data_IF_925902638093
#
_entry.id   IF_925902638093
#
_cell.length_a   1.000
_cell.length_b   1.000
_cell.length_c   1.000
_cell.angle_alpha   90.00
_cell.angle_beta   90.00
_cell.angle_gamma   90.00
#
_symmetry.space_group_name_H-M   'P 1'
#
loop_
_entity.id
_entity.type
_entity.pdbx_description
1 polymer ?
#
# COMPACT_ATOMS: atom_id res chain seq x y z
N UNK A 1 9.38 9.23 -1.80
CA UNK A 1 8.45 10.64 -1.50
C UNK A 1 7.83 10.66 0.19
N UNK A 2 8.53 10.02 1.02
CA UNK A 2 8.18 9.92 1.91
C UNK A 2 7.15 8.92 2.14
N UNK A 3 5.90 8.56 3.39
CA UNK A 3 4.87 8.37 3.50
C UNK A 3 3.95 7.84 2.03
N UNK A 4 4.09 8.85 1.24
CA UNK A 4 3.17 8.41 0.07
C UNK A 4 4.46 7.28 -0.74
N UNK A 5 5.25 7.35 -0.76
CA UNK A 5 5.79 5.86 -1.37
C UNK A 5 5.73 4.76 -0.64
N UNK A 6 5.91 5.11 0.98
CA UNK A 6 6.15 3.71 1.24
C UNK A 6 5.08 3.64 2.33
N UNK A 7 4.28 2.42 2.80
CA UNK A 7 3.53 1.85 3.44
C UNK A 7 4.07 0.80 4.92
N UNK A 8 3.94 1.36 5.93
CA UNK A 8 4.53 0.62 6.79
C UNK A 8 3.72 -0.48 7.53
N UNK A 9 3.56 -1.78 7.59
CA UNK A 9 2.64 -2.54 8.53
C UNK A 9 4.06 -2.74 9.93
N UNK A 10 3.53 -2.09 10.79
CA UNK A 10 4.13 -1.84 12.26
C UNK A 10 4.13 -3.34 12.51
N UNK A 11 3.35 -4.17 12.68
CA UNK A 11 3.07 -5.23 13.57
C UNK A 11 4.04 -6.32 12.56
N UNK A 12 4.25 -6.13 11.57
CA UNK A 12 5.10 -7.36 11.18
C UNK A 12 6.01 -6.83 10.70
N UNK A 13 6.03 -5.71 10.57
CA UNK A 13 7.70 -4.80 10.05
C UNK A 13 8.29 -4.99 8.82
N UNK A 14 6.79 -5.03 7.86
CA UNK A 14 7.04 -4.57 6.30
C UNK A 14 6.76 -3.69 6.03
N UNK A 15 7.70 -3.00 5.21
CA UNK A 15 8.28 -1.97 3.97
C UNK A 15 7.59 -1.79 2.71
N UNK A 16 6.02 -1.48 2.59
CA UNK A 16 5.49 -1.94 1.20
C UNK A 16 5.96 -1.07 0.44
N UNK A 17 6.36 -0.85 -0.94
CA UNK A 17 6.57 0.03 -1.51
C UNK A 17 6.55 -0.34 -3.62
N UNK A 18 5.36 0.61 -3.97
CA UNK A 18 5.84 0.10 -5.52
C UNK A 18 6.40 1.00 -6.54
N UNK A 19 7.20 0.18 -7.18
CA UNK A 19 8.26 1.09 -8.13
C UNK A 19 6.99 2.55 -8.68
N UNK A 20 7.81 3.60 -8.77
CA UNK A 20 7.59 4.28 -9.01
C UNK A 20 8.93 5.63 -9.29
N UNK A 21 8.78 6.47 -10.23
CA UNK A 21 9.38 7.70 -10.81
C UNK A 21 9.44 8.44 -8.93
N UNK A 22 8.96 8.19 -8.01
CA UNK A 22 9.22 9.16 -6.54
C UNK A 22 9.41 8.24 -5.67
N UNK A 23 9.80 7.11 -5.87
CA UNK A 23 10.89 6.18 -4.95
C UNK A 23 11.90 4.99 -5.56
N UNK A 24 12.59 4.94 -4.56
CA UNK A 24 13.91 4.77 -4.51
C UNK A 24 14.51 2.98 -3.84
N UNK A 25 14.58 1.89 -4.54
CA UNK A 25 14.98 0.55 -4.04
C UNK A 25 16.00 0.50 -3.16
N UNK A 26 17.04 1.44 -3.25
CA UNK A 26 17.94 1.43 -2.38
C UNK A 26 18.08 2.35 -0.85
N UNK A 27 17.52 3.58 -1.35
CA UNK A 27 17.11 3.79 -0.16
C UNK A 27 15.98 3.20 0.81
N UNK A 28 15.01 2.71 0.20
CA UNK A 28 14.03 1.85 0.71
C UNK A 28 14.53 0.83 1.72
N UNK A 29 15.71 0.12 0.88
CA UNK A 29 16.77 -0.93 1.39
C UNK A 29 17.35 -0.19 3.24
N UNK A 30 17.97 0.98 2.70
CA UNK A 30 18.87 1.54 3.74
C UNK A 30 17.82 1.98 4.87
N UNK A 31 16.70 2.15 4.95
CA UNK A 31 15.41 2.58 5.80
C UNK A 31 15.43 1.43 6.22
N UNK A 32 15.01 0.45 5.79
CA UNK A 32 14.60 -1.06 6.11
C UNK A 32 15.65 -1.39 7.11
N UNK A 33 16.53 -1.37 6.54
CA UNK A 33 18.21 -1.91 7.94
C UNK A 33 17.91 -0.61 9.05
N UNK A 34 18.30 0.14 9.38
CA UNK A 34 17.94 1.14 10.32
C UNK A 34 17.10 0.51 11.11
N UNK A 35 15.56 0.88 10.45
CA UNK A 35 14.08 1.07 11.36
C UNK A 35 13.91 -0.83 11.70
N UNK A 36 14.32 -1.45 11.38
CA UNK A 36 14.28 -2.99 11.31
C UNK A 36 12.86 -3.29 10.33
N UNK A 37 12.99 -2.80 9.49
CA UNK A 37 11.44 -3.84 8.70
C UNK A 37 12.33 -4.17 6.86
N UNK A 38 11.67 -5.46 6.69
CA UNK A 38 11.79 -6.08 5.66
C UNK A 38 11.01 -5.14 4.60
N UNK A 39 11.79 -4.75 3.39
CA UNK A 39 10.88 -4.33 2.03
C UNK A 39 10.66 -5.08 1.61
N UNK A 40 9.27 -4.81 0.77
CA UNK A 40 8.45 -5.41 -0.36
C UNK A 40 8.40 -4.71 -1.16
N UNK A 41 9.04 -4.79 -2.47
CA UNK A 41 8.91 -4.11 -3.51
C UNK A 41 8.44 -4.61 -4.50
N UNK A 42 7.80 -4.00 -5.20
CA UNK A 42 6.56 -4.67 -6.28
C UNK A 42 6.05 -3.10 -7.50
N UNK A 43 5.63 -3.72 -8.72
CA UNK A 43 4.94 -3.11 -9.80
C UNK A 43 4.15 -3.01 -9.72
N UNK A 44 3.34 -1.75 -10.03
CA UNK A 44 2.01 -1.35 -10.10
C UNK A 44 1.66 -0.18 -10.99
N UNK A 45 0.65 -0.11 -11.58
CA UNK A 45 0.20 0.76 -12.55
C UNK A 45 -1.10 1.07 -12.52
N UNK A 46 -1.44 2.48 -13.31
CA UNK A 46 -2.83 2.21 -13.33
C UNK A 46 -3.34 3.67 -15.03
N UNK A 47 -4.55 3.18 -15.09
CA UNK A 47 -4.92 4.30 -16.30
C UNK A 47 -4.64 5.52 -16.28
N UNK A 48 -4.25 5.93 -17.77
CA UNK A 48 -3.85 7.35 -17.60
C UNK A 48 -4.64 7.73 -19.13
N UNK A 49 -5.14 9.24 -19.18
CA UNK A 49 -5.38 9.39 -20.60
C UNK A 49 -4.44 8.88 -21.74
N UNK A 50 -3.14 8.37 -21.28
CA UNK A 50 -2.38 8.57 -22.10
C UNK A 50 -1.70 7.25 -22.24
N UNK A 51 -2.46 6.25 -21.75
CA UNK A 51 -2.52 4.40 -21.33
C UNK A 51 -1.78 4.04 -20.03
N UNK A 52 -1.66 3.16 -20.15
CA UNK A 52 -1.15 2.50 -18.82
C UNK A 52 0.04 2.89 -18.22
N UNK A 53 0.59 2.99 -16.73
CA UNK A 53 1.62 4.13 -16.67
C UNK A 53 2.01 3.59 -14.91
N UNK A 54 3.06 3.45 -14.49
CA UNK A 54 3.22 3.02 -13.14
C UNK A 54 2.38 4.33 -12.28
N UNK A 55 2.10 3.65 -10.84
CA UNK A 55 1.34 4.29 -10.25
C UNK A 55 2.67 5.25 -9.53
N UNK A 56 1.86 6.38 -9.43
CA UNK A 56 3.11 7.74 -8.63
C UNK A 56 3.62 7.30 -7.05
N UNK A 57 2.46 6.74 -6.65
CA UNK A 57 2.69 6.69 -4.93
C UNK A 57 1.48 5.29 -4.35
N UNK A 58 2.55 4.62 -3.42
CA UNK A 58 1.89 3.10 -3.15
C UNK A 58 0.99 3.58 -2.48
N UNK A 59 0.47 4.62 -1.77
CA UNK A 59 -0.79 4.98 -0.65
C UNK A 59 -2.47 5.02 -1.68
N UNK A 60 -1.81 5.32 -2.76
CA UNK A 60 -3.27 5.41 -3.57
C UNK A 60 -4.02 3.92 -3.61
N UNK A 61 -3.10 3.23 -3.92
CA UNK A 61 -3.61 1.68 -3.69
C UNK A 61 -3.72 1.10 -2.47
N UNK A 62 -2.74 0.74 -1.66
CA UNK A 62 -3.09 0.62 -0.73
C UNK A 62 -2.66 1.10 0.77
N UNK A 63 -3.42 0.28 2.17
CA UNK A 63 -3.60 0.58 3.08
C UNK A 63 -3.16 -0.10 4.04
N UNK A 64 -2.48 -0.47 5.27
CA UNK A 64 -2.66 -1.62 6.26
C UNK A 64 -2.97 -1.22 7.37
N UNK A 65 -3.90 -2.11 7.78
CA UNK A 65 -4.29 -1.68 9.14
C UNK A 65 -3.95 -3.06 10.49
N UNK A 66 -4.58 -3.10 11.14
CA UNK A 66 -4.38 -3.92 12.49
C UNK A 66 -5.06 -5.50 12.01
N UNK A 67 -6.13 -5.18 11.21
CA UNK A 67 -6.72 -6.75 11.26
C UNK A 67 -7.10 -7.22 9.29
N UNK A 68 -6.74 -5.97 8.88
CA UNK A 68 -6.81 -6.37 7.02
C UNK A 68 -5.90 -5.13 6.31
N UNK A 69 -5.29 -5.63 4.98
CA UNK A 69 -5.44 -4.62 4.47
C UNK A 69 -5.95 -4.31 3.12
N UNK A 70 -5.98 -3.09 2.92
CA UNK A 70 -6.81 -2.55 1.39
C UNK A 70 -5.99 -2.29 0.16
N UNK A 71 -6.49 -3.22 -0.75
CA UNK A 71 -5.42 -3.73 -1.64
C UNK A 71 -5.93 -3.57 -2.55
N UNK A 72 -5.63 -2.52 -3.98
CA UNK A 72 -5.89 -2.37 -5.35
C UNK A 72 -4.93 -3.63 -6.18
N UNK A 73 -5.65 -5.27 -6.01
CA UNK A 73 -4.86 -6.27 -6.52
C UNK A 73 -4.43 -5.93 -8.25
N UNK A 74 -5.88 -5.58 -9.05
CA UNK A 74 -5.83 -5.11 -10.49
C UNK A 74 -4.89 -3.96 -10.66
N UNK A 75 -4.43 -3.40 -9.57
CA UNK A 75 -3.07 -2.87 -10.10
C UNK A 75 -1.64 -3.51 -10.08
N UNK A 76 -1.13 -4.39 -9.51
CA UNK A 76 -0.39 -5.38 -10.11
C UNK A 76 -0.46 -5.97 -10.63
N UNK A 77 0.30 -5.26 -11.91
CA UNK A 77 0.03 -6.20 -13.65
C UNK A 77 1.13 -7.69 -13.48
N UNK A 78 2.02 -7.91 -12.84
CA UNK A 78 2.77 -9.22 -12.78
C UNK A 78 2.29 -10.08 -11.78
N UNK A 79 2.05 -11.40 -11.78
CA UNK A 79 1.37 -12.13 -10.97
C UNK A 79 2.15 -12.83 -9.98
N UNK A 80 3.69 -12.50 -10.33
CA UNK A 80 4.30 -13.41 -9.35
C UNK A 80 4.07 -12.25 -8.35
N UNK A 81 4.37 -10.89 -8.53
CA UNK A 81 4.47 -9.83 -7.82
C UNK A 81 3.20 -9.75 -6.82
N UNK A 82 2.19 -10.11 -7.73
CA UNK A 82 1.28 -9.90 -6.62
C UNK A 82 1.12 -11.21 -5.79
N UNK A 83 1.06 -12.36 -6.12
CA UNK A 83 1.41 -13.46 -5.18
C UNK A 83 1.81 -12.83 -3.96
N UNK A 84 3.32 -12.61 -4.24
CA UNK A 84 4.36 -12.44 -3.15
C UNK A 84 3.71 -11.25 -2.69
N UNK A 85 3.20 -10.13 -2.77
CA UNK A 85 2.25 -9.46 -1.90
C UNK A 85 1.07 -9.96 -1.12
N UNK A 86 0.78 -10.30 -1.74
CA UNK A 86 -0.52 -11.30 -1.04
C UNK A 86 0.02 -12.71 -0.37
N UNK A 87 0.91 -13.12 -0.32
CA UNK A 87 1.32 -13.88 0.43
C UNK A 87 1.89 -13.74 1.77
N UNK A 88 2.25 -12.21 1.80
CA UNK A 88 3.16 -11.50 2.89
C UNK A 88 2.23 -11.02 3.47
N UNK A 89 1.21 -10.44 3.27
CA UNK A 89 -0.04 -9.75 3.84
C UNK A 89 -0.81 -11.20 4.45
N UNK A 90 -0.92 -12.27 3.82
CA UNK A 90 -1.95 -13.16 4.63
C UNK A 90 -0.99 -13.80 5.73
N UNK A 91 0.46 -13.83 5.81
CA UNK A 91 1.35 -14.62 6.59
C UNK A 91 1.30 -13.19 7.81
N UNK A 92 1.21 -12.15 7.36
CA UNK A 92 1.19 -11.36 8.69
C UNK A 92 -0.11 -11.52 9.86
N UNK A 93 -1.18 -12.61 9.10
CA UNK A 93 -2.06 -12.90 9.73
C UNK A 93 -3.30 -11.49 9.65
N UNK A 94 -3.72 -11.18 8.28
CA UNK A 94 -4.15 -10.12 8.47
C UNK A 94 -4.86 -10.22 6.89
N UNK A 95 -6.44 -10.22 6.71
CA UNK A 95 -7.32 -10.06 5.44
C UNK A 95 -6.91 -8.97 4.31
N UNK A 96 -7.26 -9.46 2.93
CA UNK A 96 -7.13 -8.81 1.78
C UNK A 96 -8.48 -8.08 1.61
N UNK A 97 -9.27 -7.01 1.95
CA UNK A 97 -9.75 -6.09 1.40
C UNK A 97 -9.67 -5.66 -0.03
N UNK A 98 -10.02 -6.15 -1.11
CA UNK A 98 -10.13 -6.00 -2.63
C UNK A 98 -10.86 -4.47 -2.79
N UNK A 99 -9.95 -3.64 -3.31
CA UNK A 99 -10.61 -2.35 -4.03
C UNK A 99 -10.63 -2.38 -5.21
N UNK A 100 -11.69 -1.61 -6.25
CA UNK A 100 -11.78 -1.49 -7.36
C UNK A 100 -10.63 -0.78 -8.03
N UNK A 101 -10.33 -0.71 -9.12
CA UNK A 101 -9.75 0.51 -9.85
C UNK A 101 -10.21 2.05 -9.95
N UNK A 102 -12.29 1.79 -9.69
CA UNK A 102 -12.84 2.72 -9.82
C UNK A 102 -12.54 3.35 -8.61
N UNK A 103 -12.84 2.42 -7.54
CA UNK A 103 -12.75 2.87 -5.57
C UNK A 103 -10.92 3.56 -5.41
N UNK A 104 -10.24 2.96 -6.24
CA UNK A 104 -8.78 3.88 -5.88
C UNK A 104 -8.52 4.69 -6.83
N UNK A 105 -9.24 5.05 -7.65
CA UNK A 105 -9.16 6.59 -8.80
C UNK A 105 -10.22 7.32 -7.85
N UNK A 106 -10.85 7.38 -6.88
CA UNK A 106 -11.76 8.06 -5.87
C UNK A 106 -10.36 8.21 -4.48
N UNK A 107 -9.18 7.63 -4.19
CA UNK A 107 -8.50 7.73 -3.66
C UNK A 107 -8.64 6.63 -2.22
N UNK A 108 -9.54 5.77 -2.35
CA UNK A 108 -10.12 4.77 -1.46
C UNK A 108 -8.38 4.01 -0.90
N UNK A 109 -7.49 4.25 -1.31
CA UNK A 109 -6.17 3.53 -1.30
C UNK A 109 -5.83 4.34 0.18
N UNK A 110 -6.18 5.86 -0.05
CA UNK A 110 -5.15 6.50 1.16
C UNK A 110 -6.14 6.71 1.93
N UNK A 111 -6.45 6.03 2.58
CA UNK A 111 -7.13 6.10 4.19
C UNK A 111 -6.49 6.01 5.29
N UNK A 112 -6.82 6.24 6.45
CA UNK A 112 -5.45 6.42 7.48
C UNK A 112 -6.41 5.93 8.72
N UNK A 113 -5.40 4.93 9.31
CA UNK A 113 -5.76 4.18 10.15
C UNK A 113 -5.35 5.11 11.30
N UNK A 114 -6.16 5.63 12.70
CA UNK A 114 -6.33 6.60 13.22
C UNK A 114 -6.36 6.07 14.65
N UNK A 115 -5.76 6.49 15.72
CA UNK A 115 -6.16 5.97 17.01
C UNK A 115 -7.00 7.16 17.81
N UNK A 116 -7.51 6.97 18.07
CA UNK A 116 -9.43 7.84 19.10
C UNK A 116 -8.55 7.50 20.39
N UNK A 117 -10.31 8.19 21.06
CA UNK A 117 -9.97 8.40 22.84
C UNK A 117 -10.12 6.15 22.96
N UNK A 118 -9.97 6.01 24.30
CA UNK A 118 -10.23 4.53 24.53
C UNK A 118 -9.46 3.67 23.78
N UNK A 119 -8.30 4.28 22.97
CA UNK A 119 -7.83 2.98 21.89
C UNK A 119 -8.29 2.76 20.76
N UNK A 120 -9.61 3.16 20.54
CA UNK A 120 -10.28 2.67 19.53
C UNK A 120 -10.05 3.18 18.22
N UNK A 121 -10.02 2.56 17.21
CA UNK A 121 -9.52 2.48 15.57
C UNK A 121 -10.47 2.46 15.21
N UNK A 122 -9.68 4.01 14.55
CA UNK A 122 -10.62 4.31 13.16
C UNK A 122 -9.71 4.36 11.59
N UNK A 123 -10.59 3.85 10.86
CA UNK A 123 -10.53 4.31 9.36
C UNK A 123 -11.29 5.96 9.21
N UNK A 124 -10.32 6.60 9.02
CA UNK A 124 -10.58 7.51 8.11
C UNK A 124 -10.32 8.19 6.64
N UNK A 125 -11.53 8.38 5.94
CA UNK A 125 -11.08 8.46 4.37
C UNK A 125 -11.70 10.16 4.38
N UNK A 126 -11.28 10.67 2.70
CA UNK A 126 -11.58 11.83 2.29
C UNK A 126 -13.48 11.54 2.13
N UNK A 127 -13.94 12.55 2.59
CA UNK A 127 -15.60 12.16 0.95
C UNK A 127 -15.77 12.50 -0.45
N UNK A 128 -14.22 12.96 -0.65
CA UNK A 128 -14.36 12.45 -2.27
C UNK A 128 -14.05 11.00 -2.26
N UNK A 129 -14.12 9.95 -1.44
CA UNK A 129 -13.47 8.77 -2.17
C UNK A 129 -14.55 7.78 -1.62
N UNK A 130 -15.92 8.05 -2.08
CA UNK A 130 -16.81 7.18 -2.51
C UNK A 130 -17.38 6.91 -3.28
#
# INVERSE_FOLDING_TARGET
>A
EGTGSIIFDHDDKTAYMARSQRADEFLLGQICEDLGYTPMVFGAFQDTPEGRKPIYHTNVMMCITDTYALLCLEAIDNEMERKMVEERIYSSGKEIIEITKEQKHQFAGNMLLVKGAKDALHLVMSTSAF
#
